data_IF_253140599705
#
_entry.id   IF_253140599705
#
_cell.length_a   1.000
_cell.length_b   1.000
_cell.length_c   1.000
_cell.angle_alpha   90.00
_cell.angle_beta   90.00
_cell.angle_gamma   90.00
#
_symmetry.space_group_name_H-M   'P 1'
#
loop_
_entity.id
_entity.type
_entity.pdbx_description
1 polymer ?
#
# COMPACT_ATOMS: atom_id res chain seq x y z
N UNK A 1 11.02 -66.85 21.61
CA UNK A 1 10.30 -66.85 20.31
C UNK A 1 9.56 -65.66 19.73
N UNK A 2 10.18 -65.38 18.71
CA UNK A 2 9.91 -63.48 18.52
C UNK A 2 8.94 -64.06 17.39
N UNK A 3 8.32 -63.69 17.38
CA UNK A 3 7.09 -63.76 16.01
C UNK A 3 7.30 -62.16 15.38
N UNK A 4 7.91 -62.47 14.13
CA UNK A 4 8.23 -61.31 13.14
C UNK A 4 7.00 -60.83 12.62
N UNK A 5 6.35 -60.04 12.75
CA UNK A 5 5.15 -59.51 12.31
C UNK A 5 5.14 -58.88 11.00
N UNK A 6 5.44 -59.91 9.76
CA UNK A 6 5.39 -59.58 8.25
C UNK A 6 4.65 -58.08 7.94
N UNK A 7 4.88 -57.03 7.88
CA UNK A 7 4.01 -56.06 7.34
C UNK A 7 3.92 -56.32 6.30
N UNK A 8 2.68 -56.26 5.25
CA UNK A 8 2.58 -56.48 3.91
C UNK A 8 2.74 -55.33 3.03
N UNK A 9 4.12 -55.54 2.31
CA UNK A 9 4.05 -54.42 1.20
C UNK A 9 2.97 -53.47 0.47
N UNK A 10 3.42 -52.13 0.91
CA UNK A 10 1.60 -51.41 -0.16
C UNK A 10 1.34 -51.68 -1.33
N UNK A 11 0.58 -52.45 -1.33
CA UNK A 11 -0.28 -52.37 -2.49
C UNK A 11 -0.16 -51.42 -3.67
N UNK A 12 0.60 -51.91 -5.06
CA UNK A 12 0.35 -50.82 -6.35
C UNK A 12 -0.74 -49.59 -6.21
N UNK A 13 -1.78 -49.87 -5.87
CA UNK A 13 -3.23 -49.35 -5.73
C UNK A 13 -3.23 -48.30 -4.69
N UNK A 14 -2.28 -48.57 -3.92
CA UNK A 14 -1.94 -47.57 -2.42
C UNK A 14 -0.37 -46.61 -2.39
N UNK A 15 -0.19 -47.17 -3.46
CA UNK A 15 1.18 -46.19 -3.85
C UNK A 15 0.69 -44.91 -4.93
N UNK A 16 -0.27 -45.15 -5.90
CA UNK A 16 -1.27 -44.54 -6.18
C UNK A 16 -1.73 -43.42 -5.61
N UNK A 17 -2.64 -43.63 -4.75
CA UNK A 17 -3.37 -42.78 -4.05
C UNK A 17 -2.52 -41.98 -2.79
N UNK A 18 -1.29 -42.82 -2.27
CA UNK A 18 -0.37 -41.83 -1.80
C UNK A 18 0.09 -41.03 -2.89
N UNK A 19 0.86 -40.87 -3.92
CA UNK A 19 1.08 -40.43 -4.97
C UNK A 19 0.18 -38.74 -5.11
N UNK A 20 -1.55 -39.20 -5.20
CA UNK A 20 -2.53 -38.20 -5.67
C UNK A 20 -2.34 -37.38 -4.34
N UNK A 21 -2.43 -38.20 -3.30
CA UNK A 21 -2.46 -37.40 -1.58
C UNK A 21 -1.13 -35.92 -1.89
N UNK A 22 -0.02 -36.63 -2.40
CA UNK A 22 0.98 -35.60 -2.25
C UNK A 22 0.66 -34.91 -2.89
N UNK A 23 0.55 -35.02 -4.39
CA UNK A 23 0.23 -34.17 -5.13
C UNK A 23 -0.47 -32.62 -5.09
N UNK A 24 -1.82 -33.31 -4.37
CA UNK A 24 -2.94 -32.21 -3.67
C UNK A 24 -2.37 -31.35 -2.71
N UNK A 25 -1.52 -31.76 -1.97
CA UNK A 25 -0.93 -31.32 -0.83
C UNK A 25 0.05 -30.11 -1.33
N UNK A 26 1.08 -30.47 -2.36
CA UNK A 26 1.93 -29.88 -2.83
C UNK A 26 0.86 -28.32 -3.90
N UNK A 27 -0.08 -29.10 -4.15
CA UNK A 27 -0.64 -28.16 -5.33
C UNK A 27 -1.26 -27.13 -4.08
N UNK A 28 -1.68 -27.21 -2.87
CA UNK A 28 -2.55 -26.29 -2.17
C UNK A 28 -1.24 -25.42 -1.55
N UNK A 29 0.01 -26.28 -1.19
CA UNK A 29 0.73 -25.20 -0.87
C UNK A 29 1.49 -24.56 -2.11
N UNK A 30 1.47 -24.70 -3.17
CA UNK A 30 1.45 -23.71 -4.03
C UNK A 30 0.57 -22.57 -4.68
N UNK A 31 -0.49 -23.00 -4.55
CA UNK A 31 -1.62 -22.33 -4.53
C UNK A 31 -1.67 -21.05 -3.62
N UNK A 32 -1.71 -21.72 -1.81
CA UNK A 32 -1.10 -20.96 -0.90
C UNK A 32 -0.01 -19.67 -1.36
N UNK A 33 0.76 -19.94 -1.87
CA UNK A 33 2.11 -19.30 -1.99
C UNK A 33 1.56 -18.22 -3.45
N UNK A 34 1.53 -18.79 -4.45
CA UNK A 34 0.22 -17.92 -5.29
C UNK A 34 -0.33 -16.88 -4.90
N UNK A 35 -1.26 -16.90 -3.66
CA UNK A 35 -2.38 -16.29 -3.57
C UNK A 35 -1.99 -15.02 -3.36
N UNK A 36 -0.99 -14.66 -2.72
CA UNK A 36 -0.12 -13.66 -1.88
C UNK A 36 -0.03 -12.40 -3.46
N UNK A 37 1.36 -12.89 -4.07
CA UNK A 37 1.51 -12.22 -5.41
C UNK A 37 0.62 -11.71 -6.09
N UNK A 38 -0.53 -12.34 -6.58
CA UNK A 38 -1.56 -12.47 -7.11
C UNK A 38 -2.90 -10.88 -6.15
N UNK A 39 -3.24 -11.65 -4.89
CA UNK A 39 -3.75 -10.43 -4.45
C UNK A 39 -3.12 -8.91 -4.26
N UNK A 40 -1.95 -8.95 -4.20
CA UNK A 40 -1.27 -7.72 -4.16
C UNK A 40 -1.52 -7.05 -5.69
N UNK A 41 -1.41 -7.71 -7.00
CA UNK A 41 -1.44 -7.58 -8.57
C UNK A 41 -3.32 -6.89 -8.38
N UNK A 42 -3.93 -7.49 -8.01
CA UNK A 42 -5.79 -7.32 -7.61
C UNK A 42 -5.77 -6.22 -6.91
N UNK A 43 -4.55 -6.01 -5.75
CA UNK A 43 -5.45 -4.36 -5.03
C UNK A 43 -4.62 -3.66 -5.54
N UNK A 44 -3.52 -3.43 -6.41
CA UNK A 44 -2.51 -2.48 -6.67
C UNK A 44 -3.46 -2.00 -8.60
N UNK A 45 -3.94 -3.11 -9.17
CA UNK A 45 -5.16 -3.01 -10.17
C UNK A 45 -6.34 -2.19 -9.96
N UNK A 46 -6.52 -2.56 -8.95
CA UNK A 46 -8.57 -2.22 -8.83
C UNK A 46 -8.23 -1.32 -7.66
N UNK A 47 -7.29 -0.93 -7.06
CA UNK A 47 -7.17 0.12 -6.19
C UNK A 47 -8.03 0.02 -4.46
N UNK A 48 -8.18 -1.78 -4.46
CA UNK A 48 -9.03 -2.14 -3.54
C UNK A 48 -8.36 -2.15 -2.15
N UNK A 49 -9.20 -2.53 -1.14
CA UNK A 49 -8.14 -2.16 0.29
C UNK A 49 -7.38 -0.34 0.73
N UNK A 50 -7.81 0.39 0.08
CA UNK A 50 -7.17 1.78 0.19
C UNK A 50 -5.96 2.07 -0.62
N UNK A 51 -5.81 1.30 -1.29
CA UNK A 51 -4.66 1.76 -1.95
C UNK A 51 -4.85 2.77 -3.63
N UNK A 52 -3.77 3.46 -3.68
CA UNK A 52 -4.06 4.11 -5.13
C UNK A 52 -3.40 4.07 -6.09
N UNK A 53 -3.85 4.42 -7.12
CA UNK A 53 -3.11 4.49 -8.33
C UNK A 53 -2.30 5.16 -8.63
N UNK A 54 -1.09 5.04 -9.59
CA UNK A 54 -0.35 5.46 -10.32
C UNK A 54 -0.50 6.31 -11.40
N UNK A 55 -0.74 7.66 -11.71
CA UNK A 55 -1.18 7.81 -12.77
C UNK A 55 -0.53 9.00 -13.65
N UNK A 56 -0.32 8.98 -14.75
CA UNK A 56 0.62 10.33 -15.67
C UNK A 56 -0.20 11.55 -16.08
N UNK A 57 -1.33 11.49 -15.16
CA UNK A 57 -1.79 12.94 -15.29
C UNK A 57 -3.41 12.07 -15.47
N UNK A 58 -4.27 13.71 -15.23
CA UNK A 58 -5.74 13.46 -15.48
C UNK A 58 -6.21 13.67 -17.06
N UNK A 59 -6.88 12.47 -17.54
CA UNK A 59 -6.98 12.64 -18.96
C UNK A 59 -8.71 13.20 -19.18
N UNK A 60 -9.32 12.93 -17.63
CA UNK A 60 -10.79 12.90 -17.90
C UNK A 60 -11.56 14.65 -17.31
N UNK A 61 -10.38 15.13 -17.25
CA UNK A 61 -11.02 16.44 -16.96
C UNK A 61 -11.83 16.99 -15.66
N UNK A 62 -11.96 17.96 -15.13
CA UNK A 62 -12.10 18.91 -14.12
C UNK A 62 -14.00 18.79 -14.16
N UNK A 63 -14.61 18.52 -13.16
CA UNK A 63 -16.22 18.36 -12.48
C UNK A 63 -16.14 19.28 -11.81
N UNK A 64 -17.84 19.79 -11.57
CA UNK A 64 -18.10 21.07 -10.93
C UNK A 64 -18.41 20.51 -9.78
N UNK A 65 -18.26 19.74 -9.01
CA UNK A 65 -18.22 19.03 -7.68
C UNK A 65 -17.13 19.16 -6.95
N UNK A 66 -16.91 19.71 -5.75
CA UNK A 66 -16.23 20.01 -4.83
C UNK A 66 -15.51 18.52 -3.97
N UNK A 67 -14.00 18.64 -3.26
CA UNK A 67 -13.68 18.12 -2.74
C UNK A 67 -12.79 18.39 -1.70
N UNK A 68 -12.93 18.11 -0.35
CA UNK A 68 -11.65 18.33 0.51
C UNK A 68 -10.78 17.06 0.53
N UNK A 69 -9.56 16.99 0.17
CA UNK A 69 -8.80 16.18 0.82
C UNK A 69 -7.75 16.78 2.09
N UNK A 70 -7.49 15.99 3.41
CA UNK A 70 -6.76 15.51 4.31
C UNK A 70 -5.93 15.08 4.32
N UNK A 71 -4.77 15.53 5.02
CA UNK A 71 -3.38 14.99 4.98
C UNK A 71 -3.29 14.90 6.32
N UNK A 72 -2.60 13.31 6.63
CA UNK A 72 -2.67 12.76 8.14
C UNK A 72 -1.09 12.48 8.19
N UNK A 73 -0.35 12.29 8.99
CA UNK A 73 1.12 12.05 9.17
C UNK A 73 1.72 11.28 10.44
N UNK A 74 1.15 10.02 10.27
CA UNK A 74 1.86 9.06 11.60
C UNK A 74 3.52 8.61 11.68
N UNK A 75 4.04 8.79 12.81
CA UNK A 75 5.57 8.30 12.99
C UNK A 75 5.68 7.14 13.92
N UNK A 76 5.89 6.05 13.31
CA UNK A 76 6.70 5.38 14.21
C UNK A 76 7.24 5.38 15.20
N UNK A 77 7.52 4.97 16.26
CA UNK A 77 8.35 4.94 17.57
C UNK A 77 10.07 4.62 17.36
N UNK A 78 10.49 4.16 16.22
CA UNK A 78 11.69 3.36 16.05
C UNK A 78 12.12 4.87 15.19
N UNK A 79 11.34 5.85 14.23
CA UNK A 79 12.08 6.40 13.91
C UNK A 79 12.19 8.00 14.48
N UNK A 80 13.04 8.71 14.67
CA UNK A 80 13.41 9.76 14.90
C UNK A 80 13.05 11.06 14.28
N UNK A 81 12.14 11.00 13.66
CA UNK A 81 11.69 12.19 12.71
C UNK A 81 10.63 13.10 13.53
N UNK A 82 10.69 14.16 12.85
CA UNK A 82 9.43 14.86 12.89
C UNK A 82 8.65 15.28 11.41
N UNK A 83 7.36 14.73 11.06
CA UNK A 83 6.42 15.06 9.92
C UNK A 83 5.85 15.98 10.08
N UNK A 84 5.74 16.87 9.53
CA UNK A 84 4.46 17.96 9.52
C UNK A 84 3.52 17.70 7.96
N UNK A 85 2.21 17.40 8.34
CA UNK A 85 1.37 17.27 7.12
C UNK A 85 0.84 18.25 6.54
N UNK A 86 1.04 18.05 5.19
CA UNK A 86 0.09 19.48 4.21
C UNK A 86 -1.01 19.58 4.73
N UNK A 87 -1.39 20.85 4.36
CA UNK A 87 -2.43 21.59 4.50
C UNK A 87 -3.80 21.00 3.94
N UNK A 88 -4.73 20.62 4.33
CA UNK A 88 -6.02 20.25 3.51
C UNK A 88 -6.45 21.50 2.32
N UNK A 89 -6.34 20.98 1.16
CA UNK A 89 -7.06 21.06 -0.14
C UNK A 89 -8.20 20.83 -0.30
N UNK A 90 -9.22 21.72 -0.94
CA UNK A 90 -10.34 21.35 -1.46
C UNK A 90 -10.47 22.27 -2.88
N UNK A 91 -10.85 21.36 -4.12
CA UNK A 91 -10.78 21.63 -5.29
C UNK A 91 -11.45 20.90 -5.82
N UNK A 92 -12.31 20.78 -7.01
CA UNK A 92 -12.93 20.37 -7.73
C UNK A 92 -12.58 18.76 -8.17
N UNK A 93 -13.24 18.09 -8.25
CA UNK A 93 -12.38 16.86 -8.62
C UNK A 93 -12.56 16.84 -10.15
N UNK A 94 -10.87 16.07 -10.01
CA UNK A 94 -10.25 15.97 -11.34
C UNK A 94 -9.11 17.29 -11.15
N UNK A 95 -8.90 18.20 -10.66
CA UNK A 95 -8.28 18.79 -10.30
C UNK A 95 -6.78 18.30 -9.87
N UNK A 96 -5.77 18.96 -10.42
CA UNK A 96 -3.99 18.55 -10.40
C UNK A 96 -3.70 19.63 -9.12
N UNK A 97 -3.18 18.90 -8.16
CA UNK A 97 -3.11 19.21 -6.98
C UNK A 97 -1.56 18.99 -6.44
N UNK A 98 -0.82 19.74 -5.94
CA UNK A 98 0.54 19.46 -5.19
C UNK A 98 0.68 19.79 -4.16
N UNK A 99 0.82 19.00 -2.77
CA UNK A 99 0.81 19.60 -1.13
C UNK A 99 2.71 19.15 -1.17
N UNK A 100 2.98 19.71 0.14
CA UNK A 100 4.02 19.61 0.72
C UNK A 100 4.08 18.95 1.95
N UNK A 101 4.58 17.97 2.38
CA UNK A 101 5.42 17.49 3.77
C UNK A 101 6.55 17.68 4.04
N UNK A 102 6.83 17.61 5.44
CA UNK A 102 8.22 18.21 5.32
C UNK A 102 8.34 17.69 6.72
N UNK A 103 9.48 16.70 6.46
CA UNK A 103 10.23 16.08 7.94
C UNK A 103 11.15 16.42 7.56
N UNK A 104 11.57 16.38 9.24
CA UNK A 104 12.85 17.03 10.43
C UNK A 104 13.48 15.34 10.87
N UNK A 105 14.86 15.12 10.86
CA UNK A 105 15.22 14.24 11.73
C UNK A 105 16.17 14.97 12.67
N UNK A 106 15.16 14.54 14.17
CA UNK A 106 15.68 15.35 15.32
C UNK A 106 16.70 14.73 16.36
N UNK A 107 17.31 13.54 15.71
CA UNK A 107 18.22 12.35 16.33
C UNK A 107 19.94 13.33 15.94
N UNK A 108 20.95 12.76 16.15
CA UNK A 108 22.32 13.00 16.23
C UNK A 108 23.02 11.83 15.08
N UNK A 109 22.04 11.33 14.73
CA UNK A 109 22.42 10.21 13.79
C UNK A 109 22.15 10.01 12.18
N UNK A 110 22.54 10.00 11.16
CA UNK A 110 21.90 9.80 9.69
C UNK A 110 20.76 8.53 9.90
N UNK A 111 19.81 8.57 9.56
CA UNK A 111 18.39 8.01 9.56
C UNK A 111 17.99 7.90 8.62
N UNK A 112 17.90 6.58 7.91
CA UNK A 112 16.94 6.40 6.64
C UNK A 112 15.14 5.91 6.94
N UNK A 113 14.33 6.18 6.14
CA UNK A 113 12.75 6.43 6.63
C UNK A 113 12.32 6.08 5.56
N UNK A 114 11.19 5.28 5.43
CA UNK A 114 10.32 4.81 4.48
C UNK A 114 8.80 5.08 4.81
N UNK A 115 7.77 5.57 3.66
CA UNK A 115 6.59 5.85 4.33
C UNK A 115 5.53 4.66 3.72
N UNK A 116 4.38 4.24 4.07
CA UNK A 116 3.23 3.74 4.18
C UNK A 116 2.50 4.62 3.91
N UNK A 117 1.09 4.36 2.76
CA UNK A 117 -0.07 5.74 3.16
C UNK A 117 -1.19 4.64 2.74
N UNK A 118 -2.33 5.51 3.06
CA UNK A 118 -3.60 4.83 3.12
C UNK A 118 -4.99 5.90 2.61
N UNK A 119 -6.02 5.24 1.94
CA UNK A 119 -6.81 6.23 1.95
C UNK A 119 -8.05 6.10 2.30
N UNK A 120 -8.63 7.07 3.25
CA UNK A 120 -10.04 6.76 3.83
C UNK A 120 -11.25 7.73 3.01
N UNK A 121 -12.19 7.20 3.02
CA UNK A 121 -13.02 6.03 3.27
C UNK A 121 -12.17 5.07 2.18
N UNK A 122 -11.65 3.88 2.22
CA UNK A 122 -11.00 2.76 1.48
C UNK A 122 -11.41 2.52 0.00
N UNK A 123 -12.93 2.70 -0.24
CA UNK A 123 -13.61 2.97 -1.47
C UNK A 123 -13.08 4.25 -1.81
N UNK A 124 -12.81 4.69 -1.90
CA UNK A 124 -11.73 6.52 -2.45
C UNK A 124 -10.77 6.37 -2.92
N UNK A 125 -9.74 5.08 -2.37
CA UNK A 125 -9.11 5.04 -2.72
C UNK A 125 -8.49 4.30 -4.48
N UNK A 126 -9.76 3.82 -4.76
CA UNK A 126 -9.40 3.58 -6.29
C UNK A 126 -9.71 4.47 -7.05
N UNK A 127 -10.21 6.00 -6.95
CA UNK A 127 -10.51 6.91 -7.19
C UNK A 127 -9.19 7.95 -6.78
N UNK A 128 -8.41 7.93 -6.22
CA UNK A 128 -7.33 8.81 -5.68
C UNK A 128 -6.41 8.32 -6.18
N UNK A 129 -5.69 9.12 -7.22
CA UNK A 129 -4.72 9.09 -8.28
C UNK A 129 -2.94 9.86 -7.66
N UNK A 130 -2.32 9.39 -7.67
CA UNK A 130 -0.95 10.11 -7.63
C UNK A 130 -0.18 10.18 -8.75
N UNK A 131 0.58 11.20 -9.13
CA UNK A 131 1.19 11.37 -10.61
C UNK A 131 2.63 11.39 -10.02
N UNK A 132 3.22 12.22 -8.44
CA UNK A 132 4.04 12.29 -8.14
C UNK A 132 4.35 11.80 -6.55
N UNK A 133 5.34 10.66 -5.72
CA UNK A 133 4.99 10.52 -4.71
C UNK A 133 6.06 10.30 -4.47
N UNK A 134 6.99 10.88 -3.05
CA UNK A 134 8.00 10.45 -2.40
C UNK A 134 7.81 9.16 -1.55
N UNK A 135 7.17 8.32 -1.28
CA UNK A 135 6.49 7.36 -0.85
C UNK A 135 7.66 5.92 -1.54
N UNK A 136 7.77 6.05 -2.59
CA UNK A 136 8.31 4.70 -3.35
C UNK A 136 9.90 5.16 -3.44
N UNK A 137 10.82 5.91 -2.47
CA UNK A 137 11.79 6.05 -2.13
C UNK A 137 12.32 6.08 -0.90
N UNK A 138 12.63 5.40 -0.36
CA UNK A 138 13.81 5.66 0.90
C UNK A 138 14.46 7.23 1.20
N UNK A 139 13.81 8.11 2.01
CA UNK A 139 14.80 8.95 2.49
C UNK A 139 15.76 8.78 3.67
N UNK A 140 16.93 9.65 3.34
CA UNK A 140 18.02 9.36 3.90
C UNK A 140 18.40 11.20 4.71
N UNK A 141 18.14 11.01 6.29
CA UNK A 141 18.46 12.80 6.44
C UNK A 141 19.35 12.68 7.52
N UNK A 142 20.16 13.06 7.29
CA UNK A 142 21.13 13.90 8.25
C UNK A 142 20.67 14.07 9.52
N UNK A 143 21.62 14.24 10.25
CA UNK A 143 21.37 15.11 11.62
C UNK A 143 20.93 16.63 11.91
N UNK A 144 19.67 16.64 12.26
CA UNK A 144 19.00 17.92 12.38
C UNK A 144 18.08 18.47 10.67
N UNK A 145 18.79 17.60 9.59
CA UNK A 145 18.08 17.94 8.23
C UNK A 145 16.73 17.62 8.13
N UNK A 146 16.41 18.95 6.90
CA UNK A 146 14.91 19.36 7.08
C UNK A 146 14.85 18.63 5.65
N UNK A 147 13.57 18.03 5.44
CA UNK A 147 13.40 17.98 3.59
C UNK A 147 12.34 18.30 3.08
N UNK A 148 11.54 18.48 2.32
CA UNK A 148 10.27 18.96 1.60
C UNK A 148 10.28 17.62 0.52
N UNK A 149 8.75 17.12 0.83
CA UNK A 149 8.51 16.01 0.20
C UNK A 149 7.07 16.34 -0.38
N UNK A 150 7.11 16.36 -1.80
CA UNK A 150 5.89 16.73 -2.56
C UNK A 150 5.10 15.53 -2.89
N UNK A 151 4.02 16.13 -3.10
CA UNK A 151 3.02 15.02 -3.45
C UNK A 151 1.96 15.44 -4.63
N UNK A 152 1.92 14.72 -5.52
CA UNK A 152 1.10 15.69 -6.96
C UNK A 152 0.14 14.13 -7.19
N UNK A 153 -1.34 14.90 -6.81
CA UNK A 153 -2.38 14.03 -6.91
C UNK A 153 -3.61 14.72 -7.88
N UNK A 154 -4.20 13.66 -7.61
CA UNK A 154 -5.46 14.25 -8.11
C UNK A 154 -6.88 13.03 -7.71
N UNK A 155 -8.42 13.33 -7.43
CA UNK A 155 -9.22 12.71 -7.78
C UNK A 155 -9.95 12.72 -8.76
N UNK A 156 -10.28 11.05 -9.10
CA UNK A 156 -10.57 10.63 -10.27
C UNK A 156 -12.04 10.87 -10.58
N UNK A 157 -12.13 11.80 -12.12
CA UNK A 157 -14.07 12.22 -12.21
C UNK A 157 -14.97 11.13 -12.11
N UNK A 158 -14.67 9.50 -12.02
CA UNK A 158 -15.16 8.63 -11.89
C UNK A 158 -16.55 8.34 -10.66
N UNK A 159 -15.47 8.99 -9.40
CA UNK A 159 -16.04 8.97 -8.34
C UNK A 159 -17.75 9.00 -8.15
N UNK A 160 -17.36 10.15 -9.19
CA UNK A 160 -19.41 11.02 -9.13
C UNK A 160 -19.69 9.79 -9.44
N UNK A 161 -19.74 8.65 -10.07
CA UNK A 161 -20.28 7.49 -10.80
C UNK A 161 -20.79 6.82 -9.55
N UNK A 162 -19.82 6.42 -8.79
CA UNK A 162 -20.16 5.56 -7.23
C UNK A 162 -21.45 6.26 -6.42
N UNK A 163 -22.45 4.97 -6.16
CA UNK A 163 -23.42 5.88 -5.26
C UNK A 163 -22.89 5.64 -4.01
N UNK A 164 -21.84 4.71 -3.90
CA UNK A 164 -21.57 5.08 -1.87
C UNK A 164 -20.58 6.09 -2.07
N UNK A 165 -19.87 6.79 -2.80
CA UNK A 165 -18.82 7.84 -2.46
C UNK A 165 -19.77 9.34 -3.28
N UNK A 166 -21.22 9.22 -3.58
CA UNK A 166 -21.58 10.55 -4.08
C UNK A 166 -22.05 11.45 -2.55
N UNK A 167 -22.01 10.72 -1.86
CA UNK A 167 -22.27 12.14 -0.22
C UNK A 167 -20.71 11.86 0.46
N UNK A 168 -19.76 11.66 -0.28
CA UNK A 168 -18.44 11.63 0.51
C UNK A 168 -17.98 13.21 0.44
N UNK A 169 -17.82 14.01 0.92
CA UNK A 169 -17.22 15.24 0.69
C UNK A 169 -15.70 15.51 1.14
N UNK A 170 -14.96 14.67 1.98
CA UNK A 170 -13.83 14.43 2.46
C UNK A 170 -13.11 13.24 2.31
N UNK A 171 -11.90 13.26 1.94
CA UNK A 171 -10.89 12.25 1.47
C UNK A 171 -9.62 12.45 2.49
N UNK A 172 -9.07 11.47 3.15
CA UNK A 172 -7.87 11.26 4.63
C UNK A 172 -7.31 10.64 3.84
N UNK A 173 -5.77 11.55 3.34
CA UNK A 173 -4.59 10.94 2.91
C UNK A 173 -3.82 10.57 4.06
N UNK A 174 -3.48 9.63 4.71
CA UNK A 174 -2.88 8.94 5.79
C UNK A 174 -1.37 8.58 5.46
N UNK A 175 -0.41 9.33 6.07
CA UNK A 175 1.35 8.20 5.55
C UNK A 175 1.53 8.27 7.48
N UNK A 176 2.36 6.46 7.19
CA UNK A 176 3.23 6.41 8.17
C UNK A 176 4.01 6.28 8.31
N UNK A 177 4.96 6.68 8.67
CA UNK A 177 6.75 6.82 8.30
C UNK A 177 7.48 6.18 9.58
N UNK A 178 8.19 4.81 9.19
CA UNK A 178 8.75 4.65 10.23
C UNK A 178 10.68 4.26 9.75
N UNK A 179 11.14 3.58 10.39
CA UNK A 179 12.52 3.40 10.29
C UNK A 179 12.56 2.27 8.70
N UNK A 180 13.57 2.41 7.93
CA UNK A 180 13.83 1.61 6.99
C UNK A 180 14.81 0.09 7.58
N UNK A 181 14.14 -0.81 7.54
CA UNK A 181 15.71 -1.96 7.89
C UNK A 181 16.77 -2.11 7.20
N UNK A 182 16.89 -1.77 5.88
CA UNK A 182 17.91 -1.60 5.23
C UNK A 182 18.84 -0.62 5.72
N UNK A 183 19.96 -0.85 6.71
CA UNK A 183 21.01 -0.59 7.13
C UNK A 183 22.00 -0.25 6.34
N UNK A 184 21.76 1.02 5.72
CA UNK A 184 22.95 1.96 4.69
C UNK A 184 24.29 0.80 5.38
N UNK A 185 25.20 0.37 4.24
CA UNK A 185 26.43 -0.27 4.56
C UNK A 185 27.33 0.85 4.63
#
# INVERSE_FOLDING_TARGET
MAEDALHPAPTGKNRNVGAILLLLAVGMVGAAYAAVPLYYAFCTATGYGGTTRVATGNAKGVIAREMTVRFDSNIDGSLPWQVTPAKSVTDKIGGVETVVFTARNLSNKTVTGQAAFNVTPELAGSYFNKIQCFCFTEQTLKPGETVQMPVTFFVDPDIDKNSDLRTVKDITLSYTFYASKNKGS
#
